data_IF_452612231687
#
_entry.id   IF_452612231687
#
_cell.length_a   1.000
_cell.length_b   1.000
_cell.length_c   1.000
_cell.angle_alpha   90.00
_cell.angle_beta   90.00
_cell.angle_gamma   90.00
#
_symmetry.space_group_name_H-M   'P 1'
#
loop_
_entity.id
_entity.type
_entity.pdbx_description
1 polymer ?
#
# COMPACT_ATOMS: atom_id res chain seq x y z
N UNK A 1 15.32 5.50 11.00
CA UNK A 1 15.21 4.05 12.21
C UNK A 1 14.35 3.29 11.53
N UNK A 2 14.94 2.33 11.63
CA UNK A 2 14.53 0.56 10.48
C UNK A 2 13.59 0.19 11.86
N UNK A 3 12.04 0.26 11.58
CA UNK A 3 11.05 -0.71 12.87
C UNK A 3 11.30 -2.07 12.19
N UNK A 4 11.66 -3.06 12.87
CA UNK A 4 12.24 -4.01 12.89
C UNK A 4 10.44 -4.81 12.84
N UNK A 5 9.40 -4.33 13.95
CA UNK A 5 8.27 -5.20 13.82
C UNK A 5 7.01 -4.84 12.88
N UNK A 6 7.82 -3.95 12.32
CA UNK A 6 6.86 -3.58 11.14
C UNK A 6 6.16 -4.63 10.09
N UNK A 7 7.12 -5.92 9.89
CA UNK A 7 6.61 -7.20 9.65
C UNK A 7 5.60 -8.12 10.18
N UNK A 8 5.36 -7.68 11.41
CA UNK A 8 4.82 -8.84 12.38
C UNK A 8 3.42 -7.89 12.42
N UNK A 9 3.01 -6.95 12.02
CA UNK A 9 1.97 -6.37 11.98
C UNK A 9 0.34 -7.05 12.38
N UNK A 10 -0.12 -6.67 12.73
CA UNK A 10 -1.90 -7.43 12.79
C UNK A 10 -2.63 -6.84 11.71
N UNK A 11 -3.47 -7.18 10.81
CA UNK A 11 -4.21 -6.76 10.04
C UNK A 11 -5.17 -5.67 10.39
N UNK A 12 -5.99 -5.50 11.56
CA UNK A 12 -6.51 -4.33 11.85
C UNK A 12 -5.29 -3.24 12.09
N UNK A 13 -4.21 -3.52 13.12
CA UNK A 13 -3.17 -2.25 13.21
C UNK A 13 -2.54 -1.82 11.35
N UNK A 14 -2.36 -3.00 10.51
CA UNK A 14 -2.07 -2.34 9.00
C UNK A 14 -2.88 -1.29 8.43
N UNK A 15 -4.43 -2.13 9.02
CA UNK A 15 -5.51 -1.11 7.96
C UNK A 15 -5.85 0.49 9.01
N UNK A 16 -5.70 0.45 10.11
CA UNK A 16 -5.41 1.63 11.05
C UNK A 16 -4.45 2.35 9.98
N UNK A 17 -3.13 1.79 10.51
CA UNK A 17 -2.19 2.63 9.76
C UNK A 17 -2.33 3.52 8.42
N UNK A 18 -2.52 2.64 7.64
CA UNK A 18 -3.35 2.92 5.80
C UNK A 18 -3.99 4.11 6.41
N UNK A 19 -5.34 3.99 6.68
CA UNK A 19 -6.09 5.12 6.88
C UNK A 19 -5.60 5.90 7.84
N UNK A 20 -5.15 5.87 8.91
CA UNK A 20 -4.25 7.36 9.30
C UNK A 20 -3.46 8.09 8.28
N UNK A 21 -2.73 7.80 7.27
CA UNK A 21 -2.07 8.40 5.92
C UNK A 21 -3.38 8.71 5.50
N UNK A 22 -4.22 8.19 4.85
CA UNK A 22 -5.12 8.69 3.90
C UNK A 22 -5.88 10.06 4.47
N UNK A 23 -5.91 9.66 6.13
CA UNK A 23 -6.53 11.17 6.67
C UNK A 23 -6.21 12.74 6.33
N UNK A 24 -4.74 12.13 6.27
CA UNK A 24 -3.76 13.71 5.86
C UNK A 24 -4.17 14.16 4.60
N UNK A 25 -5.30 13.66 3.57
CA UNK A 25 -5.94 14.17 2.57
C UNK A 25 -6.83 14.82 2.73
N UNK A 26 -6.51 16.19 2.50
CA UNK A 26 -8.06 16.77 3.02
C UNK A 26 -9.64 16.59 2.27
N UNK A 27 -9.43 15.99 0.86
CA UNK A 27 -10.41 15.82 0.14
C UNK A 27 -10.65 14.05 -0.43
N UNK A 28 -9.75 13.29 0.72
CA UNK A 28 -10.34 12.02 0.27
C UNK A 28 -10.99 11.45 1.44
N UNK A 29 -12.55 10.73 0.85
CA UNK A 29 -12.98 9.77 1.42
C UNK A 29 -12.74 8.79 1.60
N UNK A 30 -12.16 8.18 2.32
CA UNK A 30 -11.69 7.24 1.72
C UNK A 30 -12.81 5.98 2.03
N UNK A 31 -13.90 5.95 2.63
CA UNK A 31 -15.44 5.33 2.70
C UNK A 31 -15.72 5.37 1.73
N UNK A 32 -16.25 6.62 1.19
CA UNK A 32 -16.65 6.83 -0.58
C UNK A 32 -15.99 5.64 -1.51
N UNK A 33 -14.81 5.68 -1.48
CA UNK A 33 -13.92 4.30 -2.61
C UNK A 33 -15.30 3.29 -2.48
N UNK A 34 -15.21 2.98 -3.95
CA UNK A 34 -15.46 1.98 -4.39
C UNK A 34 -14.62 0.39 -4.70
N UNK A 35 -14.50 -0.27 -3.96
CA UNK A 35 -13.64 -1.07 -4.24
C UNK A 35 -13.65 -1.98 -5.71
N UNK A 36 -14.58 -1.92 -6.04
CA UNK A 36 -14.98 -2.74 -7.46
C UNK A 36 -14.26 -1.82 -8.48
N UNK A 37 -14.52 -0.55 -8.00
CA UNK A 37 -13.94 0.13 -9.42
C UNK A 37 -12.29 0.53 -9.19
N UNK A 38 -11.59 0.09 -8.19
CA UNK A 38 -10.35 0.70 -7.40
C UNK A 38 -9.21 -0.11 -8.95
N UNK A 39 -8.73 0.06 -9.52
CA UNK A 39 -8.01 -0.26 -10.42
C UNK A 39 -6.04 -0.46 -9.26
N UNK A 40 -5.66 1.03 -9.05
CA UNK A 40 -4.55 1.31 -8.87
C UNK A 40 -4.56 1.64 -7.38
N UNK A 41 -3.18 1.40 -6.47
CA UNK A 41 -3.09 2.08 -5.49
C UNK A 41 -1.68 2.48 -5.93
N UNK A 42 -0.94 3.85 -5.70
CA UNK A 42 0.01 4.24 -5.61
C UNK A 42 0.48 5.18 -4.52
N UNK A 43 1.37 5.07 -3.96
CA UNK A 43 2.24 5.59 -2.93
C UNK A 43 3.26 6.08 -2.60
N UNK A 44 3.72 7.70 -3.23
CA UNK A 44 4.89 8.07 -3.41
C UNK A 44 5.53 8.01 -1.96
N UNK A 45 6.75 7.56 -1.91
CA UNK A 45 7.47 7.35 -0.53
C UNK A 45 9.04 8.69 -0.98
N UNK A 46 9.52 9.09 -0.17
CA UNK A 46 10.85 9.72 -0.21
C UNK A 46 11.95 8.68 0.68
N UNK A 47 13.04 8.46 -0.36
CA UNK A 47 13.66 8.00 -0.03
C UNK A 47 14.72 8.45 0.09
N UNK A 48 16.19 8.01 0.71
CA UNK A 48 17.82 8.64 1.11
C UNK A 48 17.60 9.76 2.25
N UNK A 49 18.94 9.61 2.51
CA UNK A 49 19.26 10.86 3.74
C UNK A 49 20.69 11.69 3.37
N UNK A 50 19.83 13.08 2.98
CA UNK A 50 18.53 13.24 3.44
C UNK A 50 17.13 13.69 2.33
N UNK A 51 16.71 12.67 2.53
CA UNK A 51 15.11 12.42 1.86
C UNK A 51 15.12 12.93 0.42
N UNK A 52 16.35 12.43 -0.34
CA UNK A 52 16.45 13.51 -1.98
C UNK A 52 15.50 12.78 -2.98
N UNK A 53 15.41 11.59 -2.81
CA UNK A 53 15.44 11.10 -3.94
C UNK A 53 13.31 10.46 -3.61
N UNK A 54 12.71 10.62 -4.88
CA UNK A 54 10.66 10.10 -4.87
C UNK A 54 10.80 9.00 -5.65
N UNK A 55 10.17 7.88 -4.91
CA UNK A 55 9.79 6.52 -5.31
C UNK A 55 8.45 6.53 -5.40
N UNK A 56 7.75 5.47 -6.24
CA UNK A 56 6.15 5.19 -5.85
C UNK A 56 6.19 3.78 -5.77
N UNK A 57 5.55 3.05 -4.98
CA UNK A 57 5.09 2.05 -4.71
C UNK A 57 3.66 1.54 -5.36
N UNK A 58 3.41 1.29 -6.26
CA UNK A 58 2.27 0.49 -7.05
C UNK A 58 1.53 -0.98 -6.98
N UNK A 59 0.30 -0.98 -7.14
CA UNK A 59 -0.01 -2.61 -7.30
C UNK A 59 -1.34 -2.03 -8.19
N UNK A 60 -1.15 -2.39 -8.76
CA UNK A 60 -2.77 -3.34 -9.66
C UNK A 60 -3.64 -3.89 -9.02
N UNK A 61 -4.55 -3.90 -8.87
CA UNK A 61 -5.48 -4.78 -7.73
C UNK A 61 -6.18 -6.00 -8.99
N UNK A 62 -6.54 -5.26 -10.01
CA UNK A 62 -7.08 -6.12 -11.31
C UNK A 62 -5.84 -7.43 -11.71
N UNK A 63 -4.74 -6.79 -11.97
CA UNK A 63 -3.99 -7.89 -13.06
C UNK A 63 -2.59 -8.45 -11.07
N UNK A 64 -3.20 -7.97 -10.41
CA UNK A 64 -2.20 -8.40 -8.87
C UNK A 64 -0.40 -7.99 -9.42
N UNK A 65 -0.40 -7.20 -10.46
CA UNK A 65 0.51 -7.01 -10.38
C UNK A 65 1.16 -5.33 -9.62
N UNK A 66 2.65 -6.07 -9.48
CA UNK A 66 3.44 -5.34 -8.31
C UNK A 66 4.46 -4.27 -8.85
N UNK A 67 4.62 -3.68 -8.76
CA UNK A 67 5.36 -2.34 -9.52
C UNK A 67 6.05 -1.58 -8.30
N UNK A 68 7.54 -1.02 -8.81
CA UNK A 68 8.37 -0.05 -8.40
C UNK A 68 8.59 0.83 -9.32
N UNK A 69 7.91 2.27 -9.19
CA UNK A 69 8.69 3.08 -10.04
C UNK A 69 9.80 3.95 -9.44
N UNK A 70 10.76 3.66 -10.07
CA UNK A 70 11.87 4.55 -9.41
C UNK A 70 12.32 5.25 -10.47
N UNK A 71 12.82 6.59 -10.63
CA UNK A 71 13.57 7.52 -11.81
C UNK A 71 14.95 7.60 -11.89
N UNK A 72 15.70 6.72 -10.90
CA UNK A 72 17.45 6.72 -10.71
C UNK A 72 17.16 5.05 -11.17
N UNK A 73 18.10 5.16 -12.68
CA UNK A 73 18.34 3.24 -12.82
C UNK A 73 19.96 3.25 -12.12
N UNK A 74 19.09 1.76 -11.60
CA UNK A 74 19.99 1.13 -10.73
C UNK A 74 19.92 0.83 -9.30
N UNK A 75 18.79 1.87 -8.54
CA UNK A 75 18.58 1.82 -7.42
C UNK A 75 17.68 0.76 -6.98
N UNK A 76 18.49 -0.39 -5.98
CA UNK A 76 17.37 -1.15 -5.68
C UNK A 76 16.16 -1.13 -4.98
N UNK A 77 14.61 -1.74 -5.05
CA UNK A 77 13.95 -1.92 -4.53
C UNK A 77 13.74 -2.11 -2.88
N UNK A 78 13.80 -1.54 -1.89
CA UNK A 78 13.55 -1.26 -0.68
C UNK A 78 12.15 -2.44 -0.32
N UNK A 79 12.86 -3.96 -0.33
CA UNK A 79 11.54 -4.69 -0.28
C UNK A 79 11.06 -4.59 1.40
N UNK A 80 11.48 -4.71 2.20
CA UNK A 80 11.61 -4.32 3.63
C UNK A 80 10.06 -3.29 3.52
N UNK A 81 10.51 -2.25 3.01
CA UNK A 81 9.41 -1.13 2.97
C UNK A 81 8.53 -1.34 2.09
N UNK A 82 8.64 -2.27 0.87
CA UNK A 82 7.54 -3.02 0.38
C UNK A 82 6.58 -3.64 0.56
N UNK A 83 7.06 -4.41 1.34
CA UNK A 83 6.41 -5.65 1.72
C UNK A 83 5.70 -5.03 3.37
N UNK A 84 5.62 -4.00 3.79
CA UNK A 84 4.81 -3.31 4.87
C UNK A 84 3.65 -2.70 4.32
N UNK A 85 3.96 -1.97 3.58
CA UNK A 85 3.48 -1.29 2.66
C UNK A 85 2.21 -2.18 1.87
N UNK A 86 2.90 -3.15 1.51
CA UNK A 86 1.84 -3.99 0.80
C UNK A 86 1.08 -4.83 1.64
N UNK A 87 1.36 -5.05 3.10
CA UNK A 87 0.73 -5.52 4.21
C UNK A 87 -0.29 -4.44 4.89
N UNK A 88 -0.16 -3.21 4.33
CA UNK A 88 -1.14 -2.12 5.08
C UNK A 88 -2.25 -1.98 3.89
N UNK A 89 -1.90 -1.95 2.50
CA UNK A 89 -3.06 -1.65 1.48
C UNK A 89 -4.03 -3.49 1.53
N UNK A 90 -2.99 -4.47 1.53
CA UNK A 90 -3.82 -5.60 1.78
C UNK A 90 -5.00 -5.15 2.97
N UNK A 91 -4.58 -4.93 3.65
CA UNK A 91 -5.59 -5.15 4.78
C UNK A 91 -6.71 -3.59 4.75
N UNK A 92 -6.25 -2.51 4.36
CA UNK A 92 -7.45 -1.88 4.02
C UNK A 92 -8.28 -1.91 2.43
N UNK A 93 -7.80 -2.70 1.43
CA UNK A 93 -8.27 -2.89 0.54
C UNK A 93 -9.66 -4.23 1.08
N UNK A 94 -8.94 -5.19 1.92
CA UNK A 94 -9.71 -6.27 2.78
C UNK A 94 -10.91 -5.70 3.35
N UNK A 95 -10.60 -4.63 4.05
CA UNK A 95 -11.56 -3.44 5.10
C UNK A 95 -12.92 -3.05 3.89
N UNK A 96 -12.29 -2.41 2.92
CA UNK A 96 -13.01 -1.81 1.90
C UNK A 96 -14.31 -3.15 1.57
N UNK A 97 -13.90 -3.97 0.89
CA UNK A 97 -14.47 -5.11 0.69
C UNK A 97 -15.49 -5.63 1.82
N UNK A 98 -15.14 -5.85 2.98
CA UNK A 98 -16.05 -6.05 3.80
C UNK A 98 -16.96 -4.77 4.28
N UNK A 99 -16.98 -3.73 4.45
CA UNK A 99 -17.77 -2.99 4.64
C UNK A 99 -18.46 -2.68 3.47
N UNK A 100 -18.09 -2.79 2.29
CA UNK A 100 -19.40 -2.74 1.14
C UNK A 100 -20.06 -4.26 1.30
N UNK A 101 -19.52 -5.40 1.95
CA UNK A 101 -20.43 -6.73 2.22
C UNK A 101 -19.98 -7.43 0.40
N UNK A 102 -18.98 -7.26 -0.10
CA UNK A 102 -18.33 -7.64 -1.49
C UNK A 102 -17.65 -8.30 -1.21
N UNK A 103 -17.51 -9.86 -1.52
CA UNK A 103 -16.87 -11.10 -2.05
C UNK A 103 -15.37 -10.44 -2.39
N UNK A 104 -14.37 -10.18 -2.31
CA UNK A 104 -13.22 -10.47 -2.52
C UNK A 104 -12.66 -11.27 -4.15
N UNK A 105 -12.77 -10.71 -4.80
CA UNK A 105 -12.28 -12.06 -5.86
C UNK A 105 -11.00 -12.55 -6.47
N UNK A 106 -9.94 -12.14 -5.99
CA UNK A 106 -8.49 -11.84 -5.66
C UNK A 106 -7.85 -11.84 -4.20
N UNK A 107 -6.44 -12.80 -3.90
CA UNK A 107 -5.76 -12.21 -2.89
C UNK A 107 -4.48 -11.73 -3.61
N UNK A 108 -3.80 -10.90 -2.37
CA UNK A 108 -2.60 -10.37 -2.18
C UNK A 108 -1.68 -11.25 -2.36
N UNK A 109 -1.24 -11.88 -2.84
CA UNK A 109 0.25 -12.91 -3.09
C UNK A 109 1.49 -12.12 -2.82
N UNK A 110 2.43 -12.34 -1.98
CA UNK A 110 3.33 -11.74 -1.39
C UNK A 110 4.38 -11.86 -2.92
N UNK A 111 5.20 -10.39 -2.68
CA UNK A 111 6.43 -10.28 -3.73
C UNK A 111 6.97 -12.16 -3.77
N UNK A 112 7.39 -12.45 -4.52
CA UNK A 112 7.90 -14.11 -4.93
C UNK A 112 9.23 -13.12 -4.59
#
# INVERSE_FOLDING_TARGET
>A
MERRDALYITKPIACKRFIERLKKFKYMDWKAIDPTSLEYIMTPALIGNPGSHYVCFVVNLKSQKLQFMNSLIGETLHKKMFDVWLKEVEAFVTELYKKRKITMSFQFSTFK
#
